data_IF_693594645586
#
_entry.id   IF_693594645586
#
_cell.length_a   1.000
_cell.length_b   1.000
_cell.length_c   1.000
_cell.angle_alpha   90.00
_cell.angle_beta   90.00
_cell.angle_gamma   90.00
#
_symmetry.space_group_name_H-M   'P 1'
#
loop_
_entity.id
_entity.type
_entity.pdbx_description
1 polymer ?
#
# COMPACT_ATOMS: atom_id res chain seq x y z
N UNK A 1 16.48 3.51 15.15
CA UNK A 1 15.72 3.91 14.02
C UNK A 1 17.16 3.75 12.86
N UNK A 2 16.36 3.22 12.20
CA UNK A 2 17.22 2.69 10.69
C UNK A 2 16.58 3.65 9.80
N UNK A 3 17.58 4.39 8.77
CA UNK A 3 16.59 5.48 7.81
C UNK A 3 17.20 5.05 6.41
N UNK A 4 16.22 5.34 5.61
CA UNK A 4 16.49 5.21 4.14
C UNK A 4 15.51 4.53 3.58
N UNK A 5 15.18 4.47 2.50
CA UNK A 5 13.82 4.16 1.31
C UNK A 5 13.31 2.48 1.46
N UNK A 6 11.97 3.10 2.06
CA UNK A 6 10.92 1.83 2.22
C UNK A 6 10.97 0.73 2.73
N UNK A 7 11.94 -0.46 2.16
CA UNK A 7 12.10 -1.96 2.74
C UNK A 7 14.05 -1.72 2.87
N UNK A 8 14.12 -0.96 2.32
CA UNK A 8 16.01 -0.66 2.06
C UNK A 8 16.70 -1.23 3.67
N UNK A 9 16.21 -0.27 4.69
CA UNK A 9 17.00 -0.26 5.67
C UNK A 9 16.59 -1.32 6.90
N UNK A 10 16.04 -2.43 6.06
CA UNK A 10 15.31 -3.75 7.05
C UNK A 10 15.68 -4.70 5.55
N UNK A 11 16.13 -5.21 4.71
CA UNK A 11 16.48 -5.94 3.82
C UNK A 11 16.78 -6.99 4.73
N UNK A 12 16.66 -8.34 4.39
CA UNK A 12 16.82 -9.57 4.85
C UNK A 12 16.07 -9.63 6.14
N UNK A 13 15.78 -8.70 6.87
CA UNK A 13 15.10 -9.08 8.52
C UNK A 13 13.59 -9.84 8.07
N UNK A 14 13.60 -10.51 9.14
CA UNK A 14 12.13 -10.69 9.49
C UNK A 14 11.83 -10.29 10.60
N UNK A 15 10.53 -10.14 10.73
CA UNK A 15 9.37 -10.09 12.02
C UNK A 15 8.20 -10.61 12.31
N UNK A 16 8.12 -10.80 13.45
CA UNK A 16 6.57 -11.32 14.03
C UNK A 16 5.47 -10.31 13.64
N UNK A 17 5.98 -9.33 13.36
CA UNK A 17 4.55 -7.97 13.63
C UNK A 17 5.03 -6.61 12.36
N UNK A 18 4.68 -6.40 11.28
CA UNK A 18 4.58 -5.04 11.05
C UNK A 18 3.56 -4.68 10.81
N UNK A 19 4.18 -3.13 10.99
CA UNK A 19 2.89 -1.68 11.14
C UNK A 19 2.93 -0.92 9.77
N UNK A 20 2.33 -0.67 8.69
CA UNK A 20 2.76 0.49 8.32
C UNK A 20 1.58 1.95 7.99
N UNK A 21 1.63 2.71 7.67
CA UNK A 21 0.80 3.97 7.76
C UNK A 21 1.51 4.79 6.27
N UNK A 22 1.36 4.21 5.40
CA UNK A 22 2.20 4.94 4.26
C UNK A 22 1.62 6.18 3.83
N UNK A 23 2.29 6.76 3.02
CA UNK A 23 2.01 7.84 2.12
C UNK A 23 1.36 6.95 0.54
N UNK A 24 -0.08 6.93 0.97
CA UNK A 24 -1.37 5.96 0.16
C UNK A 24 -2.17 6.73 -0.73
N UNK A 25 -1.59 8.53 -0.73
CA UNK A 25 -2.82 9.29 -1.26
C UNK A 25 -2.70 8.76 -3.34
N UNK A 26 -3.81 8.52 -3.41
CA UNK A 26 -3.63 7.60 -4.92
C UNK A 26 -3.40 9.32 -5.96
N UNK A 27 -2.55 9.40 -6.60
CA UNK A 27 -1.80 10.96 -7.26
C UNK A 27 -0.97 10.64 -8.46
N UNK A 28 -0.49 11.83 -9.09
CA UNK A 28 0.06 11.90 -10.32
C UNK A 28 1.47 11.45 -9.57
N UNK A 29 2.07 11.19 -10.93
CA UNK A 29 3.78 10.21 -10.46
C UNK A 29 4.98 12.04 -10.59
N UNK A 30 4.49 12.98 -9.16
CA UNK A 30 4.96 13.71 -9.04
C UNK A 30 4.79 14.58 -7.87
N UNK A 31 5.60 14.64 -7.02
CA UNK A 31 5.78 15.38 -5.52
C UNK A 31 5.48 16.98 -5.87
N UNK A 32 4.00 17.28 -6.16
CA UNK A 32 3.56 18.64 -5.49
C UNK A 32 3.10 18.97 -4.28
N UNK A 33 3.41 17.66 -3.65
CA UNK A 33 2.24 18.28 -1.70
C UNK A 33 3.74 17.08 -0.86
N UNK A 34 4.13 17.95 -0.66
CA UNK A 34 4.60 17.31 0.95
C UNK A 34 4.08 16.17 2.14
N UNK A 35 2.17 16.00 1.89
CA UNK A 35 1.68 15.44 2.76
C UNK A 35 0.69 13.89 1.76
N UNK A 36 1.93 13.11 2.23
CA UNK A 36 0.80 11.20 1.71
C UNK A 36 0.98 11.58 0.10
N UNK A 37 2.29 12.35 -0.40
CA UNK A 37 2.72 11.70 -2.11
C UNK A 37 3.57 10.75 -2.01
N UNK A 38 3.83 9.85 -2.66
CA UNK A 38 4.50 8.60 -2.53
C UNK A 38 5.80 8.95 -3.48
N UNK A 39 5.83 9.83 -4.71
CA UNK A 39 6.40 9.46 -5.73
C UNK A 39 5.93 8.55 -7.00
N UNK A 40 5.05 7.49 -6.12
CA UNK A 40 4.73 6.58 -7.08
C UNK A 40 3.27 6.77 -7.71
N UNK A 41 3.21 6.21 -9.25
CA UNK A 41 2.12 6.48 -9.56
C UNK A 41 0.80 6.39 -9.45
N UNK A 42 -0.32 6.72 -8.91
CA UNK A 42 -1.76 5.88 -8.47
C UNK A 42 -1.56 6.24 -7.14
N UNK A 43 -1.89 4.10 -6.85
CA UNK A 43 -1.80 3.23 -5.96
C UNK A 43 -0.61 2.44 -5.57
N UNK A 44 0.55 3.06 -6.83
CA UNK A 44 1.81 2.21 -6.26
C UNK A 44 2.22 1.98 -4.98
N UNK A 45 2.31 2.90 -4.30
CA UNK A 45 2.61 2.80 -2.60
C UNK A 45 1.57 1.71 -2.02
N UNK A 46 0.76 1.74 -2.14
CA UNK A 46 -0.33 0.65 -1.55
C UNK A 46 0.64 -0.84 -2.57
N UNK A 47 0.30 -1.29 -3.27
CA UNK A 47 1.11 -2.03 -4.05
C UNK A 47 1.96 -2.51 -3.80
N UNK A 48 2.93 -1.42 -3.46
CA UNK A 48 4.43 -1.84 -2.61
C UNK A 48 4.55 -2.47 -1.73
N UNK A 49 3.99 -1.81 -0.78
CA UNK A 49 3.74 -2.28 0.44
C UNK A 49 2.96 -3.93 0.52
N UNK A 50 2.15 -3.67 0.20
CA UNK A 50 1.11 -5.25 0.19
C UNK A 50 2.48 -6.17 -0.60
N UNK A 51 2.80 -6.05 -1.70
CA UNK A 51 3.39 -7.33 -1.97
C UNK A 51 4.76 -7.24 -1.45
N UNK A 52 5.36 -6.52 -0.21
CA UNK A 52 6.61 -6.65 -0.08
C UNK A 52 6.77 -7.30 1.30
N UNK A 53 5.31 -6.91 1.96
CA UNK A 53 5.25 -7.49 3.46
C UNK A 53 5.11 -8.87 3.39
N UNK A 54 4.92 -9.70 3.22
CA UNK A 54 5.11 -11.14 3.50
C UNK A 54 6.72 -11.68 2.98
N UNK A 55 7.69 -10.87 2.48
CA UNK A 55 9.03 -11.32 2.46
C UNK A 55 9.26 -10.79 3.92
N UNK A 56 8.76 -9.81 4.68
CA UNK A 56 9.17 -8.98 5.88
C UNK A 56 8.88 -10.18 7.16
N UNK A 57 7.89 -11.04 7.01
CA UNK A 57 6.93 -11.70 8.00
C UNK A 57 8.01 -12.90 8.53
N UNK A 58 8.41 -12.94 9.99
CA UNK A 58 8.31 -14.43 10.63
C UNK A 58 7.73 -15.36 10.10
N UNK A 59 7.15 -16.78 9.97
CA UNK A 59 6.44 -17.76 9.98
C UNK A 59 5.34 -17.64 11.60
N UNK A 60 4.42 -17.44 10.81
CA UNK A 60 3.09 -16.94 11.90
C UNK A 60 2.88 -15.43 11.99
N UNK A 61 4.05 -14.73 11.36
CA UNK A 61 3.89 -13.26 11.91
C UNK A 61 2.55 -12.52 10.83
N UNK A 62 2.31 -11.70 11.71
CA UNK A 62 1.06 -10.53 10.56
C UNK A 62 1.44 -9.10 10.30
N UNK A 63 1.31 -8.51 9.61
CA UNK A 63 1.33 -7.21 9.21
C UNK A 63 -0.26 -6.73 9.12
N UNK A 64 -0.48 -5.47 9.50
CA UNK A 64 -1.45 -4.31 9.57
C UNK A 64 -1.00 -3.54 9.02
N UNK A 65 -1.55 -2.88 7.66
CA UNK A 65 -1.22 -1.34 6.94
C UNK A 65 -2.61 -0.89 6.48
N UNK A 66 -2.45 0.56 6.56
CA UNK A 66 -3.24 1.39 5.65
C UNK A 66 -3.13 1.47 4.45
N UNK A 67 -3.94 1.14 3.06
CA UNK A 67 -3.87 1.59 1.91
C UNK A 67 -4.90 1.79 1.30
N UNK A 68 -4.76 2.71 0.28
CA UNK A 68 -5.91 3.30 -0.87
C UNK A 68 -5.36 2.90 -2.30
N UNK A 69 -6.73 2.56 -3.10
CA UNK A 69 -6.35 2.03 -4.48
C UNK A 69 -7.56 2.66 -5.21
N UNK A 70 -7.34 1.97 -6.61
CA UNK A 70 -7.96 3.02 -7.55
C UNK A 70 -9.26 1.38 -8.14
N UNK A 71 -9.84 1.90 -8.10
CA UNK A 71 -11.44 0.55 -8.86
C UNK A 71 -11.30 1.46 -10.45
N UNK A 72 -11.15 0.52 -11.22
CA UNK A 72 -10.90 0.36 -12.73
C UNK A 72 -12.06 0.22 -13.37
N UNK A 73 -12.46 0.92 -14.11
CA UNK A 73 -13.89 0.35 -15.27
C UNK A 73 -13.76 -1.24 -15.67
N UNK A 74 -14.52 -1.79 -15.60
CA UNK A 74 -14.36 -3.38 -16.16
C UNK A 74 -13.74 -4.41 -15.01
N UNK A 75 -12.97 -3.98 -14.08
CA UNK A 75 -11.70 -4.43 -13.27
C UNK A 75 -12.46 -4.91 -11.77
N UNK A 76 -12.84 -5.95 -11.23
CA UNK A 76 -13.14 -6.60 -9.91
C UNK A 76 -11.58 -5.71 -8.85
N UNK A 77 -11.82 -4.74 -7.69
CA UNK A 77 -11.15 -4.69 -7.49
C UNK A 77 -10.23 -5.44 -6.53
N UNK A 78 -11.04 -6.40 -6.00
CA UNK A 78 -10.45 -7.60 -5.33
C UNK A 78 -9.92 -8.66 -5.94
N UNK A 79 -9.97 -8.91 -7.26
CA UNK A 79 -9.04 -9.37 -7.84
C UNK A 79 -8.03 -8.55 -7.66
N UNK A 80 -7.74 -7.52 -8.70
CA UNK A 80 -6.41 -6.22 -8.55
C UNK A 80 -6.01 -6.40 -7.05
N UNK A 81 -6.36 -6.20 -6.24
CA UNK A 81 -5.74 -5.92 -4.73
C UNK A 81 -5.21 -7.79 -4.97
N UNK A 82 -5.61 -8.70 -4.73
CA UNK A 82 -5.31 -10.16 -4.28
C UNK A 82 -4.28 -10.66 -5.46
N UNK A 83 -3.86 -9.63 -6.57
CA UNK A 83 -2.74 -9.84 -7.55
C UNK A 83 -1.19 -9.40 -7.37
N UNK A 84 -1.49 -8.58 -6.28
CA UNK A 84 -0.22 -8.14 -5.17
C UNK A 84 0.27 -8.55 -4.53
N UNK A 85 -0.59 -10.16 -4.28
CA UNK A 85 0.27 -11.25 -3.12
C UNK A 85 0.74 -11.98 -3.84
N UNK A 86 1.03 -13.32 -2.77
CA UNK A 86 1.35 -14.07 -3.55
C UNK A 86 0.31 -15.03 -3.55
N UNK A 87 0.48 -16.36 -4.03
CA UNK A 87 -0.74 -17.26 -4.52
C UNK A 87 -1.32 -17.87 -3.24
N UNK A 88 0.03 -17.99 -2.62
CA UNK A 88 -0.28 -19.39 -1.56
C UNK A 88 1.07 -18.54 -0.51
N UNK A 89 0.93 -19.05 0.93
CA UNK A 89 1.96 -18.76 1.95
C UNK A 89 1.22 -17.53 3.16
N UNK A 90 -0.09 -16.79 2.72
CA UNK A 90 -0.27 -15.96 3.38
C UNK A 90 -1.98 -16.13 3.59
N UNK A 91 -2.53 -15.71 4.57
CA UNK A 91 -3.52 -15.02 4.49
C UNK A 91 -3.83 -13.76 4.91
N UNK A 92 -4.73 -13.45 4.07
CA UNK A 92 -5.34 -11.70 3.68
C UNK A 92 -6.55 -11.57 3.30
N UNK A 93 -6.82 -10.53 4.40
CA UNK A 93 -7.76 -9.94 4.61
C UNK A 93 -8.18 -8.21 4.12
N UNK A 94 -8.73 -8.02 3.17
CA UNK A 94 -8.68 -6.69 3.07
C UNK A 94 -10.24 -5.88 3.02
N UNK A 95 -10.62 -4.89 3.50
CA UNK A 95 -11.58 -4.37 3.82
C UNK A 95 -11.68 -2.66 3.43
N UNK A 96 -12.54 -2.60 2.55
CA UNK A 96 -12.72 -1.38 1.66
C UNK A 96 -13.87 -1.00 2.79
N UNK A 97 -13.28 0.35 3.74
CA UNK A 97 -14.19 0.93 4.22
C UNK A 97 -15.04 2.18 3.94
N UNK A 98 -14.34 2.68 2.90
CA UNK A 98 -15.20 3.64 1.81
C UNK A 98 -14.78 4.20 0.46
N UNK A 99 -15.63 4.72 -0.24
CA UNK A 99 -15.37 4.85 -1.83
C UNK A 99 -15.25 6.49 -2.12
N UNK A 100 -14.60 7.26 -2.51
CA UNK A 100 -14.45 8.28 -2.86
C UNK A 100 -15.03 8.41 -4.50
N UNK A 101 -15.01 9.47 -4.91
CA UNK A 101 -15.29 9.90 -6.23
C UNK A 101 -13.98 10.82 -6.31
N UNK A 102 -13.06 10.46 -7.49
CA UNK A 102 -11.65 10.87 -7.32
C UNK A 102 -11.86 12.25 -7.93
N UNK A 103 -12.23 13.11 -8.19
CA UNK A 103 -12.13 14.78 -8.13
C UNK A 103 -12.62 14.92 -6.96
N UNK A 104 -13.45 14.37 -5.52
CA UNK A 104 -13.74 14.57 -4.22
C UNK A 104 -12.25 14.28 -3.54
N UNK A 105 -11.88 13.17 -3.57
CA UNK A 105 -10.62 12.37 -3.38
C UNK A 105 -9.31 13.65 -3.58
N UNK A 106 -9.10 14.17 -5.00
CA UNK A 106 -7.97 14.67 -4.81
C UNK A 106 -8.15 16.09 -4.35
N UNK A 107 -9.66 16.88 -4.27
CA UNK A 107 -9.88 17.71 -3.82
C UNK A 107 -9.58 17.63 -2.18
N UNK A 108 -9.52 16.40 -1.62
CA UNK A 108 -9.41 16.04 0.26
C UNK A 108 -8.02 16.47 0.64
N UNK A 109 -7.27 15.81 -0.58
CA UNK A 109 -5.66 15.69 0.18
C UNK A 109 -4.88 16.45 -0.97
N UNK A 110 -5.19 17.09 -2.00
CA UNK A 110 -4.29 18.23 -2.98
C UNK A 110 -4.26 19.62 -2.61
N UNK A 111 -4.81 19.81 -1.38
CA UNK A 111 -5.18 21.41 -0.85
C UNK A 111 -3.74 21.84 -0.80
#
# INVERSE_FOLDING_TARGET
>A
LVEGSWFEPVAGRRFDQVVANPPFVVGPARVEHTYRDSGLALDGASELVISQAPQLLAPGGTAAMLAAWVHRDGEDWRQRVSSWLPAHGVDAWVVQRDVADPALYVGTWLR
#
